data_IF_040951458294
#
_entry.id   IF_040951458294
#
_cell.length_a   1.000
_cell.length_b   1.000
_cell.length_c   1.000
_cell.angle_alpha   90.00
_cell.angle_beta   90.00
_cell.angle_gamma   90.00
#
_symmetry.space_group_name_H-M   'P 1'
#
loop_
_entity.id
_entity.type
_entity.pdbx_description
1 polymer ?
#
# COMPACT_ATOMS: atom_id res chain seq x y z
N UNK A 1 16.03 1.84 -15.17
CA UNK A 1 16.24 1.15 -14.07
C UNK A 1 14.45 2.00 -13.74
N UNK A 2 13.56 0.90 -14.23
CA UNK A 2 11.79 1.05 -13.58
C UNK A 2 11.52 1.02 -12.59
N UNK A 3 10.73 2.11 -12.23
CA UNK A 3 10.25 2.64 -10.90
C UNK A 3 8.58 2.12 -11.08
N UNK A 4 9.51 0.29 -10.24
CA UNK A 4 8.02 -0.47 -9.97
C UNK A 4 7.36 0.26 -9.06
N UNK A 5 5.11 0.37 -9.81
CA UNK A 5 4.65 1.13 -8.79
C UNK A 5 3.77 -0.03 -8.07
N UNK A 6 3.43 0.26 -7.27
CA UNK A 6 2.97 -0.97 -6.12
C UNK A 6 1.57 -0.02 -5.54
N UNK A 7 0.58 -0.96 -5.32
CA UNK A 7 -0.78 -0.72 -4.82
C UNK A 7 -0.35 -0.75 -3.19
N UNK A 8 -1.30 0.04 -2.27
CA UNK A 8 -1.94 0.24 -0.88
C UNK A 8 -3.04 -0.48 -0.78
N UNK A 9 -3.24 -2.09 -1.10
CA UNK A 9 -5.02 -2.13 -0.51
C UNK A 9 -4.98 -2.27 1.00
N UNK A 10 -5.81 -1.69 1.31
CA UNK A 10 -6.59 -1.60 3.17
C UNK A 10 -6.85 -3.33 3.49
N UNK A 11 -6.36 -3.42 4.80
CA UNK A 11 -6.83 -4.72 4.93
C UNK A 11 -8.10 -5.00 5.48
N UNK A 12 -8.76 -4.32 5.78
CA UNK A 12 -10.63 -4.03 6.01
C UNK A 12 -11.30 -4.13 4.93
N UNK A 13 -10.76 -2.88 4.74
CA UNK A 13 -12.06 -2.90 3.22
C UNK A 13 -11.89 -3.36 1.44
N UNK A 14 -10.27 -3.99 1.06
CA UNK A 14 -9.46 -4.43 0.29
C UNK A 14 -9.67 -3.23 -0.75
N UNK A 15 -10.11 -2.24 -0.61
CA UNK A 15 -9.97 -1.20 -1.31
C UNK A 15 -8.43 -0.94 -1.42
N UNK A 16 -7.60 -0.91 -2.95
CA UNK A 16 -6.44 0.34 -3.40
C UNK A 16 -6.26 1.64 -3.21
N UNK A 17 -6.62 2.06 -2.35
CA UNK A 17 -6.57 3.85 -2.28
C UNK A 17 -5.34 4.37 -2.16
N UNK A 18 -4.12 3.87 -1.99
CA UNK A 18 -2.43 4.48 -2.09
C UNK A 18 -2.05 3.79 -3.57
N UNK A 19 -1.43 4.51 -4.14
CA UNK A 19 0.10 4.11 -5.67
C UNK A 19 1.78 5.05 -4.68
N UNK A 20 2.12 3.73 -4.48
CA UNK A 20 3.48 3.68 -4.31
C UNK A 20 4.17 3.66 -5.04
N UNK A 21 5.48 4.85 -5.08
CA UNK A 21 6.45 4.07 -6.28
C UNK A 21 7.88 3.44 -5.02
N UNK A 22 7.86 2.17 -5.40
CA UNK A 22 9.08 1.59 -5.07
C UNK A 22 10.43 1.82 -5.72
N UNK A 23 11.29 2.09 -4.90
CA UNK A 23 12.65 2.66 -5.22
C UNK A 23 13.09 0.89 -5.65
N UNK A 24 13.88 0.99 -7.06
CA UNK A 24 14.66 -0.13 -7.57
C UNK A 24 15.71 -1.00 -6.85
N UNK A 25 15.44 -0.85 -5.43
CA UNK A 25 16.05 -1.53 -4.47
C UNK A 25 15.36 -2.91 -3.85
N UNK A 26 14.61 -3.86 -3.86
CA UNK A 26 14.18 -4.79 -3.20
C UNK A 26 14.23 -4.94 -1.58
N UNK A 27 12.90 -4.53 -1.24
CA UNK A 27 13.06 -4.38 0.20
C UNK A 27 12.34 -5.72 0.44
N UNK A 28 13.33 -6.61 1.24
CA UNK A 28 12.76 -7.77 1.59
C UNK A 28 11.20 -7.61 2.32
N UNK A 29 11.25 -6.45 2.89
CA UNK A 29 9.98 -6.74 3.71
C UNK A 29 9.03 -5.68 2.83
N UNK A 30 7.47 -6.18 2.84
CA UNK A 30 6.25 -6.00 2.13
C UNK A 30 6.22 -4.40 3.33
N UNK A 31 5.69 -3.61 2.25
CA UNK A 31 5.24 -2.06 2.85
C UNK A 31 3.87 -2.25 3.73
N UNK A 32 3.98 -2.12 4.82
CA UNK A 32 2.81 -1.92 6.00
C UNK A 32 2.62 -0.13 6.64
N UNK A 33 1.24 -0.08 5.95
CA UNK A 33 1.50 2.00 6.38
C UNK A 33 -0.42 1.93 7.02
N UNK A 34 -0.16 2.67 7.72
CA UNK A 34 -1.10 2.78 8.49
C UNK A 34 -1.78 4.55 8.10
N UNK A 35 -2.98 4.11 6.93
CA UNK A 35 -3.12 5.02 6.26
C UNK A 35 -4.63 5.26 6.74
N UNK A 36 -5.76 6.46 6.56
CA UNK A 36 -6.72 6.50 6.58
C UNK A 36 -8.11 5.86 5.31
N UNK A 37 -8.88 4.59 5.20
CA UNK A 37 -9.35 4.22 4.45
C UNK A 37 -10.67 4.89 4.52
N UNK A 38 -10.76 5.60 3.19
CA UNK A 38 -12.19 6.36 2.90
C UNK A 38 -13.64 5.53 3.05
N UNK A 39 -13.35 4.37 2.99
CA UNK A 39 -14.44 3.48 2.61
C UNK A 39 -14.84 2.99 4.49
N UNK A 40 -14.14 2.32 5.27
CA UNK A 40 -13.97 2.40 6.55
C UNK A 40 -14.26 3.81 7.38
N UNK A 41 -13.80 5.15 6.89
CA UNK A 41 -13.97 5.89 8.01
C UNK A 41 -13.03 6.19 9.29
N UNK A 42 -11.98 5.53 9.02
CA UNK A 42 -10.85 4.94 9.84
C UNK A 42 -9.56 4.62 9.34
N UNK A 43 -8.66 4.59 10.28
CA UNK A 43 -7.31 4.28 10.16
C UNK A 43 -6.72 2.98 10.32
N UNK A 44 -6.33 2.22 9.31
CA UNK A 44 -6.20 1.04 9.29
C UNK A 44 -4.70 0.91 8.12
N UNK A 45 -4.48 -0.38 9.07
CA UNK A 45 -3.02 -1.15 7.79
C UNK A 45 -3.23 -1.39 6.38
N UNK A 46 -2.80 -0.37 5.99
CA UNK A 46 -3.10 -0.55 4.16
C UNK A 46 -1.29 -1.41 3.86
N UNK A 47 -1.61 -3.06 3.31
CA UNK A 47 -0.36 -3.51 2.56
C UNK A 47 -0.18 -3.41 1.49
N UNK A 48 1.07 -3.37 0.74
CA UNK A 48 1.19 -3.65 -0.50
C UNK A 48 0.98 -4.97 -1.01
N UNK A 49 0.54 -4.42 -2.65
CA UNK A 49 -0.53 -5.38 -3.43
C UNK A 49 0.18 -4.88 -4.78
N UNK A 50 0.94 -6.38 -5.23
CA UNK A 50 1.79 -6.05 -6.21
C UNK A 50 2.26 -5.27 -7.27
#
# INVERSE_FOLDING_TARGET
MALKKASLACTVCGSRNYSVKLSSTPKPTRLEVNKFCKHCSKYTLHKETR
#
